data_IF_949252007686
#
_entry.id   IF_949252007686
#
_cell.length_a   1.000
_cell.length_b   1.000
_cell.length_c   1.000
_cell.angle_alpha   90.00
_cell.angle_beta   90.00
_cell.angle_gamma   90.00
#
_symmetry.space_group_name_H-M   'P 1'
#
loop_
_entity.id
_entity.type
_entity.pdbx_description
1 polymer ?
#
# COMPACT_ATOMS: atom_id res chain seq x y z
N UNK A 1 -7.99 7.05 -24.91
CA UNK A 1 -8.28 7.13 -23.35
C UNK A 1 -10.14 6.96 -23.16
N UNK A 2 -10.56 5.97 -23.28
CA UNK A 2 -11.95 5.35 -23.08
C UNK A 2 -11.76 4.81 -21.50
N UNK A 3 -10.70 3.55 -21.84
CA UNK A 3 -10.87 2.63 -21.13
C UNK A 3 -10.67 3.12 -19.57
N UNK A 4 -9.95 4.61 -18.54
CA UNK A 4 -9.97 5.15 -18.18
C UNK A 4 -11.12 5.56 -17.74
N UNK A 5 -11.64 6.47 -18.26
CA UNK A 5 -13.16 6.80 -18.24
C UNK A 5 -14.40 5.93 -17.77
N UNK A 6 -14.31 4.75 -18.83
CA UNK A 6 -15.36 3.51 -17.98
C UNK A 6 -15.04 3.24 -16.79
N UNK A 7 -13.90 3.05 -16.35
CA UNK A 7 -13.04 2.49 -15.18
C UNK A 7 -13.61 3.70 -14.21
N UNK A 8 -13.59 4.82 -14.20
CA UNK A 8 -14.39 6.10 -13.45
C UNK A 8 -15.76 6.16 -13.83
N UNK A 9 -16.56 5.81 -14.44
CA UNK A 9 -18.21 6.55 -14.58
C UNK A 9 -18.77 5.17 -15.22
N UNK A 10 -18.53 4.10 -14.72
CA UNK A 10 -18.71 2.75 -14.31
C UNK A 10 -19.13 2.28 -13.37
N UNK A 11 -20.36 1.63 -12.72
CA UNK A 11 -20.37 1.26 -11.29
C UNK A 11 -19.60 0.00 -11.44
N UNK A 12 -19.32 -0.55 -12.04
CA UNK A 12 -18.09 -1.92 -11.49
C UNK A 12 -17.09 -1.21 -12.23
N UNK A 13 -16.37 0.09 -12.50
CA UNK A 13 -15.56 0.75 -12.42
C UNK A 13 -15.00 0.97 -11.29
N UNK A 14 -16.20 1.74 -10.38
CA UNK A 14 -15.51 2.44 -9.70
C UNK A 14 -15.47 1.42 -8.27
N UNK A 15 -16.46 0.14 -8.36
CA UNK A 15 -15.97 -1.38 -7.53
C UNK A 15 -14.72 -1.35 -7.72
N UNK A 16 -14.17 -1.46 -8.21
CA UNK A 16 -12.90 -1.73 -9.03
C UNK A 16 -11.67 -0.95 -8.27
N UNK A 17 -12.21 -0.13 -8.41
CA UNK A 17 -11.07 1.49 -7.89
C UNK A 17 -11.31 1.35 -6.75
N UNK A 18 -11.99 1.45 -5.81
CA UNK A 18 -12.24 1.00 -4.48
C UNK A 18 -11.59 0.15 -3.70
N UNK A 19 -12.04 -0.95 -4.35
CA UNK A 19 -10.72 -2.42 -4.10
C UNK A 19 -9.35 -2.17 -3.89
N UNK A 20 -9.23 -1.17 -5.48
CA UNK A 20 -7.47 -0.96 -5.48
C UNK A 20 -6.78 -0.07 -4.85
N UNK A 21 -7.92 1.17 -4.29
CA UNK A 21 -7.32 1.55 -3.35
C UNK A 21 -7.13 1.64 -2.05
N UNK A 22 -8.05 0.45 -1.10
CA UNK A 22 -8.34 -0.44 -0.07
C UNK A 22 -7.01 -1.62 -0.56
N UNK A 23 -6.40 -2.29 -1.13
CA UNK A 23 -5.54 -2.96 -1.25
C UNK A 23 -4.15 -2.35 -0.72
N UNK A 24 -3.95 -0.69 -1.64
CA UNK A 24 -2.92 0.04 -1.70
C UNK A 24 -2.68 0.59 -0.26
N UNK A 25 -4.19 1.31 0.35
CA UNK A 25 -4.46 1.47 1.95
C UNK A 25 -3.98 0.89 2.57
N UNK A 26 -4.18 -0.23 2.45
CA UNK A 26 -3.72 -1.61 3.60
C UNK A 26 -2.15 -1.67 3.00
N UNK A 27 -1.61 -1.95 2.24
CA UNK A 27 -0.02 -2.42 2.08
C UNK A 27 0.39 -0.98 2.77
N UNK A 28 -0.27 0.04 2.55
CA UNK A 28 0.68 1.31 3.18
C UNK A 28 0.20 1.51 4.39
N UNK A 29 -0.40 0.88 4.90
CA UNK A 29 -0.94 0.98 6.45
C UNK A 29 -0.18 -0.22 7.13
N UNK A 30 -0.24 -1.22 6.49
CA UNK A 30 1.05 -2.57 6.99
C UNK A 30 2.95 -2.32 6.88
N UNK A 31 2.81 -1.86 5.90
CA UNK A 31 4.16 -1.05 5.54
C UNK A 31 4.47 0.31 6.55
N UNK A 32 3.83 1.22 6.65
CA UNK A 32 3.97 1.96 7.66
C UNK A 32 4.04 1.31 9.59
N UNK A 33 3.51 0.66 9.64
CA UNK A 33 3.11 -0.20 11.03
C UNK A 33 4.97 -0.98 10.93
N UNK A 34 4.89 -1.63 9.55
CA UNK A 34 6.54 -2.59 9.64
C UNK A 34 7.62 -1.55 9.72
N UNK A 35 7.48 -0.32 8.84
CA UNK A 35 8.12 0.58 8.53
C UNK A 35 9.04 1.06 9.77
N UNK A 36 8.06 1.18 11.23
CA UNK A 36 8.13 1.87 12.49
C UNK A 36 9.04 0.19 13.39
N UNK A 37 8.91 -0.56 12.72
CA UNK A 37 9.12 -1.91 13.69
C UNK A 37 11.00 -1.99 13.10
N UNK A 38 10.67 -2.17 11.56
CA UNK A 38 12.21 -2.45 10.74
C UNK A 38 12.96 -1.01 11.35
N UNK A 39 12.80 0.10 11.79
CA UNK A 39 13.31 0.84 11.83
C UNK A 39 14.56 0.54 13.47
N UNK A 40 13.76 -0.13 14.41
CA UNK A 40 14.13 -0.08 15.21
C UNK A 40 14.95 -1.83 15.33
N UNK A 41 14.53 -2.54 14.27
CA UNK A 41 15.50 -3.83 14.00
C UNK A 41 16.69 -3.81 13.28
N UNK A 42 16.42 -2.58 12.40
CA UNK A 42 17.21 -2.21 11.42
C UNK A 42 18.25 -1.57 12.31
N UNK A 43 18.42 -0.78 13.18
CA UNK A 43 19.14 0.00 14.31
C UNK A 43 19.92 -1.14 15.28
N UNK A 44 19.40 -2.43 15.47
CA UNK A 44 19.52 -3.31 16.26
C UNK A 44 20.53 -4.26 15.30
N UNK A 45 19.55 -4.36 13.76
CA UNK A 45 20.87 -5.27 12.91
C UNK A 45 21.85 -4.34 12.83
N UNK A 46 22.16 -3.44 12.19
CA UNK A 46 23.54 -2.11 12.27
C UNK A 46 24.03 -2.17 13.96
N UNK A 47 23.91 -2.42 15.16
CA UNK A 47 24.75 -2.91 16.02
C UNK A 47 25.14 -4.33 16.06
N UNK A 48 24.56 -5.48 15.56
CA UNK A 48 24.90 -6.83 15.19
C UNK A 48 25.63 -7.30 14.51
N UNK A 49 25.99 -6.60 13.26
CA UNK A 49 27.24 -6.52 12.83
C UNK A 49 28.36 -6.54 12.72
N UNK A 50 29.25 -6.76 13.90
CA UNK A 50 30.31 -7.08 14.45
C UNK A 50 30.75 -8.64 14.13
#
# INVERSE_FOLDING_TARGET
MEAIKILFTTPTGLGSLAVIAFIIGMGAFFARMFARKMREDAEAARRGGN
#
